data_IF_019755697528
#
_entry.id   IF_019755697528
#
_cell.length_a   1.000
_cell.length_b   1.000
_cell.length_c   1.000
_cell.angle_alpha   90.00
_cell.angle_beta   90.00
_cell.angle_gamma   90.00
#
_symmetry.space_group_name_H-M   'P 1'
#
loop_
_entity.id
_entity.type
_entity.pdbx_description
1 polymer ?
#
# COMPACT_ATOMS: atom_id res chain seq x y z
N UNK A 1 8.74 -11.24 -7.78
CA UNK A 1 7.72 -10.29 -8.53
C UNK A 1 8.35 -8.75 -7.26
N UNK A 2 8.25 -7.84 -7.97
CA UNK A 2 8.83 -6.61 -7.38
C UNK A 2 7.32 -6.40 -7.08
N UNK A 3 6.98 -5.44 -5.62
CA UNK A 3 5.72 -5.28 -5.29
C UNK A 3 5.51 -4.22 -5.93
N UNK A 4 6.23 -3.21 -6.29
CA UNK A 4 6.16 -1.94 -7.25
C UNK A 4 5.46 -2.53 -8.59
N UNK A 5 5.64 -3.57 -9.01
CA UNK A 5 5.46 -4.03 -10.66
C UNK A 5 4.29 -4.16 -10.51
N UNK A 6 3.95 -5.62 -9.53
CA UNK A 6 2.14 -5.79 -9.00
C UNK A 6 1.35 -4.93 -8.90
N UNK A 7 1.68 -3.43 -7.99
CA UNK A 7 0.83 -2.46 -7.86
C UNK A 7 0.02 -1.89 -9.40
N UNK A 8 1.39 -1.61 -10.11
CA UNK A 8 1.17 -0.86 -11.58
C UNK A 8 0.30 -1.71 -12.47
N UNK A 9 0.56 -2.83 -12.14
CA UNK A 9 -0.75 -3.83 -12.57
C UNK A 9 -1.84 -4.24 -12.70
N UNK A 10 -2.17 -3.72 -11.31
CA UNK A 10 -3.87 -3.71 -10.91
C UNK A 10 -3.91 -2.36 -10.34
N UNK A 11 -3.55 -1.53 -10.76
CA UNK A 11 -3.74 0.35 -10.60
C UNK A 11 -5.24 0.59 -11.02
N UNK A 12 -5.62 0.41 -12.17
CA UNK A 12 -6.99 0.60 -13.04
C UNK A 12 -7.74 -0.13 -12.16
N UNK A 13 -7.70 -1.30 -11.65
CA UNK A 13 -8.96 -1.90 -11.18
C UNK A 13 -9.13 -1.60 -8.92
N UNK A 14 -8.42 -0.68 -8.57
CA UNK A 14 -8.13 -0.22 -7.44
C UNK A 14 -9.52 0.70 -7.28
N UNK A 15 -10.06 0.28 -5.98
CA UNK A 15 -10.91 1.79 -5.54
C UNK A 15 -10.24 2.87 -5.17
N UNK A 16 -10.90 4.01 -5.19
CA UNK A 16 -10.69 5.28 -4.86
C UNK A 16 -9.78 5.55 -3.71
N UNK A 17 -10.05 4.47 -2.43
CA UNK A 17 -8.80 4.63 -1.33
C UNK A 17 -8.00 3.68 -1.60
N UNK A 18 -7.99 2.43 -2.60
CA UNK A 18 -7.02 1.57 -2.35
C UNK A 18 -5.52 2.68 -3.65
N UNK A 19 -6.43 3.53 -4.04
CA UNK A 19 -5.79 4.36 -5.31
C UNK A 19 -4.54 5.10 -4.71
N UNK A 20 -5.39 6.05 -3.57
CA UNK A 20 -5.05 6.78 -2.82
C UNK A 20 -3.26 5.93 -2.15
N UNK A 21 -3.26 4.95 -1.41
CA UNK A 21 -2.33 3.94 -0.30
C UNK A 21 -1.48 3.99 -1.65
N UNK A 22 -1.98 3.38 -2.63
CA UNK A 22 -1.09 3.18 -4.03
C UNK A 22 -0.34 4.31 -4.82
N UNK A 23 -0.82 5.08 -4.90
CA UNK A 23 -0.10 6.90 -5.37
C UNK A 23 0.78 6.95 -4.41
N UNK A 24 0.49 6.76 -3.26
CA UNK A 24 1.62 7.02 -1.76
C UNK A 24 2.76 5.94 -2.02
N UNK A 25 2.39 5.21 -2.11
CA UNK A 25 3.52 3.93 -2.51
C UNK A 25 3.91 4.11 -3.78
N UNK A 26 3.57 4.75 -4.93
CA UNK A 26 4.25 5.00 -5.86
C UNK A 26 5.62 5.98 -6.11
N UNK A 27 4.74 7.02 -5.20
CA UNK A 27 5.93 8.46 -5.16
C UNK A 27 6.81 8.40 -4.13
N UNK A 28 6.56 7.20 -3.07
CA UNK A 28 7.61 7.05 -1.98
C UNK A 28 8.15 5.98 -1.75
N UNK A 29 8.48 5.12 -2.19
CA UNK A 29 9.06 4.14 -2.89
C UNK A 29 10.26 3.68 -1.66
N UNK A 30 10.80 5.05 -1.37
CA UNK A 30 12.19 4.39 -0.75
C UNK A 30 11.68 4.67 1.18
N UNK A 31 10.89 5.28 1.39
CA UNK A 31 10.13 5.92 2.30
C UNK A 31 9.45 4.44 3.45
N UNK A 32 8.73 3.99 2.50
CA UNK A 32 7.52 2.95 3.00
C UNK A 32 8.51 1.64 3.88
N UNK A 33 9.85 1.32 3.35
CA UNK A 33 10.83 0.68 4.22
C UNK A 33 10.72 0.61 6.12
N UNK A 34 10.69 2.25 6.06
CA UNK A 34 10.72 2.73 7.42
C UNK A 34 9.11 3.49 8.03
N UNK A 35 8.42 3.08 7.11
CA UNK A 35 7.28 3.73 8.00
C UNK A 35 6.31 2.07 8.33
N UNK A 36 5.87 2.54 10.02
CA UNK A 36 4.41 2.23 10.37
C UNK A 36 3.25 2.06 9.50
N UNK A 37 2.22 1.47 9.64
CA UNK A 37 0.86 1.13 9.03
C UNK A 37 0.14 2.28 9.48
N UNK A 38 0.41 3.19 10.71
CA UNK A 38 -0.05 4.15 11.34
C UNK A 38 0.08 5.57 10.46
N UNK A 39 1.50 5.25 9.71
CA UNK A 39 1.70 6.73 8.96
C UNK A 39 2.05 6.29 7.92
N UNK A 40 1.85 5.68 7.14
CA UNK A 40 1.26 4.74 5.91
C UNK A 40 -0.42 5.47 5.93
N UNK A 41 -1.17 5.05 6.78
CA UNK A 41 -2.54 5.23 7.05
C UNK A 41 -3.05 7.07 6.82
N UNK A 42 -1.99 7.69 7.65
CA UNK A 42 -2.06 9.18 7.71
C UNK A 42 -1.59 9.93 6.65
N UNK A 43 -0.25 9.96 5.96
CA UNK A 43 0.13 9.96 5.15
C UNK A 43 -0.42 9.63 3.43
N UNK A 44 -0.92 8.81 3.37
CA UNK A 44 -2.15 8.24 2.28
C UNK A 44 -3.84 9.06 2.56
N UNK A 45 -3.88 9.57 3.37
CA UNK A 45 -5.29 10.46 4.46
C UNK A 45 -5.95 9.22 4.43
N UNK A 46 -5.62 7.70 4.31
CA UNK A 46 -6.53 7.09 4.67
C UNK A 46 -6.19 6.18 6.00
N UNK A 47 -7.12 5.34 6.65
CA UNK A 47 -7.19 4.19 7.90
C UNK A 47 -6.59 3.18 7.85
N UNK A 48 -5.75 2.84 8.93
CA UNK A 48 -5.12 1.62 9.35
C UNK A 48 -5.59 0.11 9.11
N UNK A 49 -7.03 0.24 8.86
CA UNK A 49 -7.67 -0.87 8.52
C UNK A 49 -7.97 -1.13 6.87
N UNK A 50 -8.11 0.06 6.40
CA UNK A 50 -7.43 0.45 4.81
C UNK A 50 -6.68 -0.48 4.14
N UNK A 51 -5.21 0.21 5.52
CA UNK A 51 -3.85 -0.48 4.78
C UNK A 51 -3.58 -1.87 4.49
N UNK A 52 -4.15 -2.70 6.35
CA UNK A 52 -4.65 -3.88 6.35
C UNK A 52 -5.59 -4.53 5.06
N UNK A 53 -6.48 -3.82 4.87
CA UNK A 53 -6.92 -5.01 3.85
C UNK A 53 -6.57 -4.73 2.67
N UNK A 54 -5.89 -3.37 1.96
CA UNK A 54 -5.33 -2.80 1.08
C UNK A 54 -4.22 -3.95 0.58
N UNK A 55 -2.79 -4.67 1.64
CA UNK A 55 -2.04 -5.40 1.75
C UNK A 55 -2.48 -6.77 1.66
N UNK A 56 -3.81 -6.99 2.11
CA UNK A 56 -4.43 -8.74 1.66
C UNK A 56 -4.70 -8.67 0.24
N UNK A 57 -5.42 -7.68 -0.45
CA UNK A 57 -5.73 -7.35 -1.73
C UNK A 57 -4.59 -7.97 -2.72
N UNK A 58 -3.53 -7.63 -2.19
CA UNK A 58 -2.16 -7.74 -2.65
C UNK A 58 -1.08 -8.84 -2.56
N UNK A 59 -2.38 -9.42 -1.48
CA UNK A 59 -1.12 -10.90 -2.04
C UNK A 59 -0.63 -11.40 -0.65
N UNK A 60 -0.52 -10.29 0.56
CA UNK A 60 0.08 -10.67 1.98
C UNK A 60 -0.51 -10.78 3.18
N UNK A 61 -0.02 -11.24 3.73
CA UNK A 61 -0.74 -11.90 4.89
C UNK A 61 -1.09 -10.67 6.04
N UNK A 62 -0.79 -8.85 5.51
CA UNK A 62 -0.61 -8.23 6.49
C UNK A 62 0.11 -6.90 5.63
N UNK A 63 0.48 -5.63 6.81
CA UNK A 63 1.14 -4.51 6.26
C UNK A 63 2.78 -5.06 6.34
N UNK A 64 2.89 -5.47 7.21
CA UNK A 64 4.38 -6.22 7.40
C UNK A 64 4.61 -7.67 6.09
N UNK A 65 3.47 -8.15 5.36
CA UNK A 65 4.15 -9.17 4.53
C UNK A 65 4.43 -8.50 2.98
N UNK A 66 3.43 -6.90 3.30
CA UNK A 66 3.75 -5.98 2.41
C UNK A 66 4.92 -4.74 2.04
N UNK A 67 6.03 -4.91 3.25
CA UNK A 67 6.88 -4.21 3.18
C UNK A 67 8.52 -5.27 3.32
N UNK A 68 8.23 -6.44 2.82
CA UNK A 68 9.43 -7.33 3.04
C UNK A 68 9.35 -8.42 1.31
#
# INVERSE_FOLDING_TARGET
MSCILKLKQIYEDLTEVDKKIADYILNNTEAISKLSVSELASNSKTSTASIVRFSRKMGYSGFWGFKN
#
